data_IF_234017185800
#
_entry.id   IF_234017185800
#
_cell.length_a   1.000
_cell.length_b   1.000
_cell.length_c   1.000
_cell.angle_alpha   90.00
_cell.angle_beta   90.00
_cell.angle_gamma   90.00
#
_symmetry.space_group_name_H-M   'P 1'
#
loop_
_entity.id
_entity.type
_entity.pdbx_description
1 polymer ?
#
# COMPACT_ATOMS: atom_id res chain seq x y z
N UNK A 1 -57.75 21.80 10.85
CA UNK A 1 -56.66 21.97 9.70
C UNK A 1 -55.89 21.70 10.48
N UNK A 2 -55.06 20.03 10.90
CA UNK A 2 -54.46 19.42 11.70
C UNK A 2 -53.14 19.41 11.13
N UNK A 3 -51.97 20.21 10.43
CA UNK A 3 -50.83 19.80 10.05
C UNK A 3 -49.96 21.26 10.30
N UNK A 4 -49.47 21.67 11.34
CA UNK A 4 -48.18 21.78 11.17
C UNK A 4 -47.10 21.20 12.32
N UNK A 5 -47.31 20.52 12.65
CA UNK A 5 -46.09 19.99 13.89
C UNK A 5 -45.76 18.83 13.93
N UNK A 6 -46.37 17.97 12.77
CA UNK A 6 -45.39 16.74 12.54
C UNK A 6 -44.19 16.48 12.19
N UNK A 7 -44.42 17.78 10.93
CA UNK A 7 -42.82 18.04 10.13
C UNK A 7 -41.40 17.99 10.62
N UNK A 8 -41.40 19.07 11.78
CA UNK A 8 -40.59 19.06 12.51
C UNK A 8 -40.08 17.94 13.70
N UNK A 9 -40.53 17.43 13.77
CA UNK A 9 -40.22 16.05 14.73
C UNK A 9 -39.87 15.34 13.57
N UNK A 10 -40.73 14.88 12.84
CA UNK A 10 -40.11 13.62 11.76
C UNK A 10 -38.74 14.40 11.24
N UNK A 11 -38.30 15.22 11.24
CA UNK A 11 -37.00 15.84 10.24
C UNK A 11 -35.73 15.60 11.48
N UNK A 12 -36.41 15.88 12.77
CA UNK A 12 -35.76 15.69 13.91
C UNK A 12 -35.22 13.75 14.01
N UNK A 13 -36.16 13.04 14.15
CA UNK A 13 -36.30 11.78 14.10
C UNK A 13 -34.81 10.98 13.03
N UNK A 14 -35.76 11.72 11.34
CA UNK A 14 -34.84 11.46 10.83
C UNK A 14 -32.51 11.94 10.53
N UNK A 15 -32.78 12.80 11.38
CA UNK A 15 -31.31 13.31 11.71
C UNK A 15 -30.63 12.14 12.55
N UNK A 16 -31.60 11.97 14.00
CA UNK A 16 -31.18 10.74 14.91
C UNK A 16 -30.75 9.46 14.30
N UNK A 17 -31.24 8.88 13.15
CA UNK A 17 -31.01 7.70 12.83
C UNK A 17 -30.02 8.10 11.15
N UNK A 18 -30.15 8.84 10.27
CA UNK A 18 -29.32 9.22 9.33
C UNK A 18 -27.96 9.59 9.71
N UNK A 19 -27.67 10.40 10.80
CA UNK A 19 -26.92 10.68 11.52
C UNK A 19 -25.96 9.67 11.78
N UNK A 20 -25.52 8.35 12.64
CA UNK A 20 -24.70 7.58 13.28
C UNK A 20 -24.85 6.54 12.11
N UNK A 21 -25.74 6.59 11.40
CA UNK A 21 -25.74 5.93 9.70
C UNK A 21 -24.26 6.45 9.02
N UNK A 22 -24.38 7.85 8.59
CA UNK A 22 -23.39 8.23 8.00
C UNK A 22 -22.11 8.09 8.82
N UNK A 23 -22.23 8.21 10.10
CA UNK A 23 -21.11 8.01 10.65
C UNK A 23 -20.50 6.90 10.90
N UNK A 24 -21.36 5.67 11.41
CA UNK A 24 -20.76 4.31 10.66
C UNK A 24 -20.39 3.70 9.58
N UNK A 25 -20.74 4.41 8.46
CA UNK A 25 -20.58 4.21 7.20
C UNK A 25 -18.56 4.53 6.80
N UNK A 26 -18.41 5.56 7.52
CA UNK A 26 -16.84 6.04 7.62
C UNK A 26 -15.93 5.54 8.45
N UNK A 27 -16.68 4.37 8.97
CA UNK A 27 -16.27 3.09 9.56
C UNK A 27 -15.10 2.27 8.61
N UNK A 28 -14.10 2.99 7.68
CA UNK A 28 -13.32 2.51 6.63
C UNK A 28 -11.94 1.93 7.80
N UNK A 29 -11.64 1.01 8.25
CA UNK A 29 -10.54 -0.10 8.79
C UNK A 29 -9.94 0.38 7.45
N UNK A 30 -8.99 0.95 7.48
CA UNK A 30 -7.66 1.40 7.23
C UNK A 30 -6.91 0.40 7.29
N UNK A 31 -6.24 -0.48 6.39
CA UNK A 31 -5.98 -1.79 6.23
C UNK A 31 -4.20 -1.49 6.57
N UNK A 32 -4.15 -1.20 7.93
CA UNK A 32 -2.62 -0.64 8.41
C UNK A 32 -2.17 -1.91 8.05
N UNK A 33 -1.23 -1.32 6.53
CA UNK A 33 -0.15 -2.60 5.97
C UNK A 33 0.83 -2.32 6.97
N UNK A 34 1.26 -3.43 7.83
CA UNK A 34 2.23 -3.20 8.99
C UNK A 34 3.23 -3.92 8.36
N UNK A 35 4.78 -3.06 8.77
CA UNK A 35 5.63 -3.42 8.00
C UNK A 35 5.88 -4.45 9.10
N UNK A 36 5.06 -5.42 8.95
CA UNK A 36 6.01 -6.63 10.05
C UNK A 36 6.25 -7.72 8.92
N UNK A 37 8.02 -7.94 9.27
CA UNK A 37 8.78 -8.63 8.74
C UNK A 37 7.65 -10.33 8.92
N UNK A 38 7.39 -11.07 7.54
CA UNK A 38 6.62 -11.98 7.38
C UNK A 38 7.68 -13.00 7.36
N UNK A 39 8.41 -12.75 6.13
CA UNK A 39 9.50 -13.96 5.77
C UNK A 39 10.62 -13.37 5.10
N UNK A 40 11.68 -14.35 4.49
CA UNK A 40 12.79 -14.19 3.40
C UNK A 40 13.04 -15.43 3.47
N UNK A 41 13.33 -15.64 2.02
CA UNK A 41 14.22 -17.03 1.52
C UNK A 41 15.50 -16.14 0.65
N UNK A 42 16.65 -16.67 1.28
CA UNK A 42 18.02 -16.39 0.36
C UNK A 42 18.48 -17.95 -0.54
N UNK A 43 19.13 -17.93 -1.40
CA UNK A 43 19.91 -18.76 -1.88
C UNK A 43 20.54 -18.87 -1.05
N UNK A 44 21.42 -20.57 -1.47
CA UNK A 44 21.44 -21.72 -0.46
C UNK A 44 22.96 -21.68 -1.01
N UNK A 45 23.00 -21.81 -2.44
CA UNK A 45 23.99 -22.26 -3.46
C UNK A 45 24.98 -21.70 -4.35
N UNK A 46 23.89 -20.04 -4.34
CA UNK A 46 24.97 -18.88 -4.36
C UNK A 46 25.59 -17.73 -3.55
N UNK A 47 26.37 -17.44 -3.55
CA UNK A 47 26.79 -16.51 -2.57
C UNK A 47 27.11 -15.08 -3.52
N UNK A 48 27.07 -14.07 -3.68
CA UNK A 48 27.92 -12.96 -4.55
C UNK A 48 29.02 -12.87 -3.26
N UNK A 49 30.69 -12.25 -3.96
CA UNK A 49 31.41 -11.49 -3.33
C UNK A 49 31.54 -10.00 -2.99
N UNK A 50 32.01 -10.02 -2.12
CA UNK A 50 31.92 -7.87 -1.85
C UNK A 50 32.72 -7.39 -2.78
N UNK A 51 31.79 -6.45 -3.32
CA UNK A 51 32.38 -5.60 -4.83
C UNK A 51 32.22 -6.00 -6.05
N UNK A 52 31.63 -7.40 -5.86
CA UNK A 52 30.87 -7.61 -7.04
C UNK A 52 30.18 -7.21 -8.17
N UNK A 53 30.30 -7.44 -9.50
CA UNK A 53 29.06 -6.76 -10.13
C UNK A 53 27.96 -7.19 -9.96
N UNK A 54 27.72 -8.30 -9.75
CA UNK A 54 26.38 -8.45 -9.04
C UNK A 54 25.71 -7.96 -7.91
N UNK A 55 26.43 -7.17 -6.74
CA UNK A 55 26.71 -6.31 -5.83
C UNK A 55 25.74 -5.11 -6.02
N UNK A 56 27.12 -4.40 -7.38
CA UNK A 56 26.33 -3.15 -7.47
C UNK A 56 25.32 -2.69 -8.42
N UNK A 57 24.85 -4.16 -9.20
CA UNK A 57 23.62 -3.95 -9.70
C UNK A 57 22.28 -4.05 -8.86
N UNK A 58 22.27 -4.99 -8.14
CA UNK A 58 21.38 -5.32 -7.29
C UNK A 58 21.37 -3.98 -5.65
N UNK A 59 22.16 -3.07 -5.89
CA UNK A 59 22.30 -2.09 -5.05
C UNK A 59 21.07 -1.10 -5.61
N UNK A 60 21.87 -0.99 -7.28
CA UNK A 60 21.17 -0.18 -8.20
C UNK A 60 19.45 -0.26 -8.45
N UNK A 61 19.27 -1.92 -8.65
CA UNK A 61 18.07 -2.29 -8.78
C UNK A 61 17.01 -1.67 -7.92
N UNK A 62 17.62 -1.85 -6.45
CA UNK A 62 17.40 -1.41 -5.16
C UNK A 62 16.76 0.19 -5.03
N UNK A 63 17.76 1.00 -5.40
CA UNK A 63 17.64 2.34 -5.71
C UNK A 63 16.91 3.10 -6.98
N UNK A 64 16.56 2.20 -7.72
CA UNK A 64 15.13 2.02 -9.21
C UNK A 64 13.82 2.17 -8.13
N UNK A 65 13.69 1.16 -7.29
CA UNK A 65 12.66 1.10 -6.30
C UNK A 65 12.29 1.62 -5.96
N UNK A 66 13.20 2.31 -4.72
CA UNK A 66 12.79 2.83 -3.71
C UNK A 66 12.55 4.32 -4.46
N UNK A 67 12.83 4.63 -5.41
CA UNK A 67 13.22 6.35 -6.28
C UNK A 67 12.07 6.32 -6.74
N UNK A 68 11.71 5.09 -7.32
CA UNK A 68 10.13 4.85 -8.35
C UNK A 68 9.33 4.83 -7.28
N UNK A 69 8.83 5.74 -6.65
CA UNK A 69 7.23 5.79 -6.48
C UNK A 69 6.04 5.89 -6.96
N UNK A 70 6.13 4.24 -7.40
CA UNK A 70 5.00 4.35 -8.45
C UNK A 70 3.31 3.80 -7.90
N UNK A 71 2.83 4.56 -8.97
CA UNK A 71 1.42 5.02 -8.62
C UNK A 71 0.59 4.09 -8.54
N UNK A 72 0.85 3.05 -9.79
CA UNK A 72 0.79 1.74 -9.37
C UNK A 72 0.77 0.49 -8.51
N UNK A 73 1.33 0.99 -7.91
CA UNK A 73 1.71 -0.35 -6.08
C UNK A 73 2.31 -1.43 -6.77
N UNK A 74 2.88 -1.31 -8.11
CA UNK A 74 3.37 -2.22 -8.01
C UNK A 74 5.06 -2.06 -9.43
N UNK A 75 6.02 -2.95 -9.83
CA UNK A 75 6.78 -2.54 -10.38
C UNK A 75 7.49 -4.03 -11.01
N UNK A 76 8.32 -3.72 -12.18
CA UNK A 76 9.34 -4.85 -12.17
C UNK A 76 10.82 -3.98 -12.77
N UNK A 77 12.19 -4.29 -12.32
CA UNK A 77 13.02 -3.64 -13.04
C UNK A 77 14.17 -4.69 -13.58
N UNK A 78 15.08 -4.08 -13.94
CA UNK A 78 16.52 -4.61 -14.70
C UNK A 78 17.49 -4.52 -15.00
N UNK A 79 18.51 -4.59 -13.89
CA UNK A 79 20.26 -3.91 -14.64
C UNK A 79 21.45 -4.86 -15.12
N UNK A 80 21.78 -4.66 -15.89
CA UNK A 80 22.39 -4.97 -17.02
C UNK A 80 23.69 -3.90 -16.86
N UNK A 81 24.72 -4.33 -16.12
CA UNK A 81 25.98 -4.03 -16.12
C UNK A 81 27.10 -4.75 -15.69
N UNK A 82 28.04 -5.13 -16.78
CA UNK A 82 28.98 -5.76 -17.00
C UNK A 82 28.87 -7.30 -17.38
N UNK A 83 29.13 -8.22 -16.33
CA UNK A 83 28.80 -9.88 -16.85
C UNK A 83 27.68 -10.06 -15.91
N UNK A 84 26.53 -9.20 -15.16
CA UNK A 84 26.10 -9.98 -14.43
C UNK A 84 24.80 -9.08 -14.93
N UNK A 85 23.68 -9.69 -14.93
CA UNK A 85 22.32 -9.46 -14.41
C UNK A 85 21.45 -9.58 -13.58
N UNK A 86 20.86 -8.27 -13.05
CA UNK A 86 19.58 -8.43 -11.78
C UNK A 86 18.51 -7.98 -12.26
N UNK A 87 17.73 -9.14 -11.82
CA UNK A 87 15.98 -8.82 -12.48
C UNK A 87 15.35 -8.10 -11.05
N UNK A 88 14.27 -7.75 -10.57
CA UNK A 88 13.43 -7.48 -9.46
C UNK A 88 12.07 -6.98 -9.98
N UNK A 89 11.01 -7.33 -8.72
CA UNK A 89 9.63 -6.75 -8.81
C UNK A 89 9.50 -5.93 -7.10
#
# INVERSE_FOLDING_TARGET
>A
MVYPVMVPSLLKVGFYILLPFILFSFYVDHAMSTNDYIYSHCSVTANYTDGSTFEVNMRNLFSTFTNGSLSTGFSNATVVEGSDTVYGL
#
